data_IF_786473779980
#
_entry.id   IF_786473779980
#
_cell.length_a   1.000
_cell.length_b   1.000
_cell.length_c   1.000
_cell.angle_alpha   90.00
_cell.angle_beta   90.00
_cell.angle_gamma   90.00
#
_symmetry.space_group_name_H-M   'P 1'
#
loop_
_entity.id
_entity.type
_entity.pdbx_description
1 polymer ?
#
# COMPACT_ATOMS: atom_id res chain seq x y z
N UNK A 1 -5.27 10.94 -28.47
CA UNK A 1 -3.99 11.50 -27.68
C UNK A 1 -3.76 13.07 -27.24
N UNK A 2 -3.62 14.06 -28.35
CA UNK A 2 -3.10 15.23 -27.80
C UNK A 2 -4.05 16.17 -27.24
N UNK A 3 -5.04 15.96 -27.30
CA UNK A 3 -6.62 16.54 -26.75
C UNK A 3 -6.93 16.41 -25.06
N UNK A 4 -6.40 14.96 -24.71
CA UNK A 4 -6.57 14.14 -23.74
C UNK A 4 -5.11 14.43 -23.10
N UNK A 5 -3.90 14.88 -23.14
CA UNK A 5 -2.82 15.57 -22.90
C UNK A 5 -2.75 17.19 -22.39
N UNK A 6 -3.67 17.91 -23.59
CA UNK A 6 -3.68 19.15 -22.94
C UNK A 6 -4.98 19.25 -21.88
N UNK A 7 -5.96 18.83 -21.82
CA UNK A 7 -6.72 18.94 -20.86
C UNK A 7 -6.15 18.08 -19.53
N UNK A 8 -5.16 17.37 -19.14
CA UNK A 8 -4.96 16.75 -18.22
C UNK A 8 -3.58 18.04 -17.64
N UNK A 9 -2.66 18.28 -17.95
CA UNK A 9 -1.38 19.69 -18.37
C UNK A 9 -2.76 20.86 -17.97
N UNK A 10 -3.80 21.98 -18.48
CA UNK A 10 -4.40 22.88 -18.24
C UNK A 10 -5.33 22.31 -16.85
N UNK A 11 -6.29 21.40 -16.64
CA UNK A 11 -7.06 21.09 -15.59
C UNK A 11 -6.77 20.18 -14.76
N UNK A 12 -6.69 18.91 -15.10
CA UNK A 12 -6.37 18.09 -14.14
C UNK A 12 -5.38 18.34 -13.53
N UNK A 13 -4.40 18.47 -13.93
CA UNK A 13 -2.89 18.37 -13.14
C UNK A 13 -3.24 20.06 -12.09
N UNK A 14 -3.02 21.19 -12.41
CA UNK A 14 -3.53 22.08 -11.23
C UNK A 14 -4.68 21.78 -10.33
N UNK A 15 -6.04 21.37 -10.60
CA UNK A 15 -6.84 20.91 -9.77
C UNK A 15 -6.36 20.00 -8.79
N UNK A 16 -5.47 18.92 -8.97
CA UNK A 16 -4.84 17.94 -8.27
C UNK A 16 -4.53 18.29 -7.28
N UNK A 17 -2.98 19.62 -8.10
CA UNK A 17 -2.56 19.82 -7.02
C UNK A 17 -3.33 20.71 -6.41
N UNK A 18 -4.03 21.48 -6.30
CA UNK A 18 -4.70 22.50 -5.02
C UNK A 18 -5.52 21.62 -4.04
N UNK A 19 -6.18 19.81 -4.32
CA UNK A 19 -6.48 19.44 -3.68
C UNK A 19 -5.51 18.81 -2.62
N UNK A 20 -4.25 18.00 -2.98
CA UNK A 20 -3.66 16.59 -2.51
C UNK A 20 -2.67 17.82 -1.71
N UNK A 21 -1.88 17.18 -0.69
CA UNK A 21 -1.20 17.70 -0.33
C UNK A 21 0.19 18.10 -0.98
N UNK A 22 0.59 16.58 -1.95
CA UNK A 22 1.65 17.02 -3.02
C UNK A 22 0.88 16.31 -4.49
N UNK A 23 1.07 16.44 -5.65
CA UNK A 23 0.62 15.98 -6.85
C UNK A 23 1.50 16.23 -7.87
N UNK A 24 2.16 15.11 -8.17
CA UNK A 24 3.61 15.00 -8.96
C UNK A 24 2.68 14.89 -10.47
N UNK A 25 3.66 15.17 -11.37
CA UNK A 25 3.77 15.65 -13.09
C UNK A 25 3.55 13.92 -13.34
N UNK A 26 2.71 13.97 -14.14
CA UNK A 26 2.22 12.92 -14.86
C UNK A 26 1.49 11.74 -14.26
N UNK A 27 1.24 12.19 -12.74
CA UNK A 27 0.00 11.54 -11.89
C UNK A 27 -1.45 11.44 -12.26
N UNK A 28 -1.68 10.16 -12.41
CA UNK A 28 -3.27 10.05 -12.97
C UNK A 28 -3.70 9.34 -11.82
N UNK A 29 -5.44 10.10 -11.41
CA UNK A 29 -6.08 9.10 -11.07
C UNK A 29 -7.49 9.20 -11.48
N UNK A 30 -7.87 7.95 -11.79
CA UNK A 30 -8.77 7.56 -12.68
C UNK A 30 -10.02 6.73 -11.65
N UNK A 31 -11.49 7.21 -12.12
CA UNK A 31 -12.78 6.69 -11.79
C UNK A 31 -12.52 6.61 -9.96
N UNK A 32 -12.18 6.80 -9.25
CA UNK A 32 -12.13 6.57 -7.84
C UNK A 32 -13.40 6.47 -7.15
N UNK A 33 -13.47 5.44 -6.47
CA UNK A 33 -14.98 4.74 -5.55
C UNK A 33 -14.87 6.56 -4.34
N UNK A 34 -14.05 6.48 -4.07
CA UNK A 34 -13.41 7.38 -2.84
C UNK A 34 -12.60 7.61 -2.36
N UNK A 35 -12.29 9.55 -2.21
CA UNK A 35 -10.77 9.98 -1.70
C UNK A 35 -11.42 10.25 -0.60
N UNK A 36 -11.05 10.49 0.54
CA UNK A 36 -10.85 10.87 1.93
C UNK A 36 -9.58 11.66 2.50
N UNK A 37 -9.96 13.04 2.84
CA UNK A 37 -8.99 14.03 3.60
C UNK A 37 -7.43 13.75 2.43
N UNK A 38 -8.01 14.43 1.11
CA UNK A 38 -7.05 14.56 0.03
C UNK A 38 -5.39 15.34 0.67
N UNK A 39 -5.62 16.14 1.00
CA UNK A 39 -4.76 17.35 1.62
C UNK A 39 -3.60 16.30 2.43
N UNK A 40 -3.88 15.18 3.08
CA UNK A 40 -3.16 14.47 3.95
C UNK A 40 -2.48 13.25 2.86
N UNK A 41 -2.65 13.05 1.42
CA UNK A 41 -2.25 12.42 0.68
C UNK A 41 -1.77 12.96 -0.19
N UNK A 42 -0.25 12.57 -0.23
CA UNK A 42 1.12 13.28 -1.03
C UNK A 42 1.52 11.99 -2.22
N UNK A 43 1.10 12.50 -3.43
CA UNK A 43 1.39 11.78 -4.76
C UNK A 43 2.34 12.06 -5.47
N UNK A 44 3.45 11.11 -6.05
CA UNK A 44 4.44 11.49 -6.68
C UNK A 44 4.48 11.85 -7.96
N UNK A 45 5.67 11.52 -9.05
CA UNK A 45 5.23 11.85 -10.30
C UNK A 45 5.30 10.19 -10.91
N UNK A 46 4.68 10.64 -11.86
CA UNK A 46 3.93 9.44 -12.95
C UNK A 46 3.60 8.07 -11.79
N UNK A 47 2.52 8.61 -11.02
CA UNK A 47 2.20 7.31 -9.97
C UNK A 47 0.63 7.32 -10.81
N UNK A 48 0.15 6.14 -11.15
CA UNK A 48 -1.19 5.78 -11.42
C UNK A 48 -2.11 5.20 -10.56
N UNK A 49 -3.47 5.75 -10.55
CA UNK A 49 -3.95 4.88 -9.46
C UNK A 49 -5.57 4.51 -10.59
N UNK A 50 -5.88 3.12 -10.54
CA UNK A 50 -6.68 2.40 -10.93
C UNK A 50 -7.84 2.58 -10.57
N UNK A 51 -9.16 2.62 -11.42
CA UNK A 51 -10.44 2.54 -11.28
C UNK A 51 -11.14 1.91 -10.07
N UNK A 52 -11.57 2.62 -9.49
CA UNK A 52 -12.35 2.15 -8.20
C UNK A 52 -11.92 2.22 -6.78
N UNK A 53 -10.25 2.85 -6.99
CA UNK A 53 -9.47 2.80 -5.88
C UNK A 53 -10.47 3.67 -4.63
N UNK A 54 -10.48 3.44 -3.42
CA UNK A 54 -10.44 4.13 -2.34
C UNK A 54 -9.10 4.31 -1.62
N UNK A 55 -8.58 5.47 -1.04
CA UNK A 55 -7.91 6.23 -0.82
C UNK A 55 -8.46 6.95 0.43
N UNK A 56 -7.87 6.51 1.56
CA UNK A 56 -7.92 7.05 2.78
C UNK A 56 -7.40 7.89 3.47
N UNK A 57 -6.57 9.02 4.38
CA UNK A 57 -6.09 9.46 4.93
C UNK A 57 -6.31 9.65 6.53
N UNK A 58 -7.48 9.40 7.60
CA UNK A 58 -7.98 9.66 8.33
C UNK A 58 -7.60 9.68 9.50
N UNK A 59 -7.09 10.64 10.31
CA UNK A 59 -5.99 10.97 11.41
C UNK A 59 -7.37 10.32 12.47
N UNK A 60 -7.90 8.81 12.69
CA UNK A 60 -8.77 8.01 13.68
C UNK A 60 -8.43 7.78 15.18
N UNK A 61 -7.18 8.02 15.02
CA UNK A 61 -6.33 6.80 15.71
C UNK A 61 -5.62 7.51 17.19
N UNK A 62 -6.13 8.98 17.34
CA UNK A 62 -5.80 10.12 18.05
C UNK A 62 -4.46 10.54 17.64
N UNK A 63 -4.10 10.29 16.75
CA UNK A 63 -2.37 10.96 16.21
C UNK A 63 -3.13 11.93 15.24
N UNK A 64 -2.66 13.28 15.53
CA UNK A 64 -2.91 14.74 14.78
C UNK A 64 -2.46 14.41 13.56
N UNK A 65 -1.19 14.15 12.79
CA UNK A 65 -0.90 14.11 11.78
C UNK A 65 -1.38 12.71 11.12
N UNK A 66 -1.77 12.84 9.96
CA UNK A 66 -1.67 11.59 8.93
C UNK A 66 -1.09 11.82 8.27
N UNK A 67 -0.73 11.14 7.49
CA UNK A 67 0.24 10.94 5.69
C UNK A 67 0.18 9.59 5.34
N UNK A 68 -0.58 9.63 3.87
CA UNK A 68 -0.55 8.56 2.68
C UNK A 68 0.52 9.40 1.78
N UNK A 69 1.67 8.30 1.67
CA UNK A 69 2.54 8.83 0.62
C UNK A 69 2.36 7.89 -0.47
N UNK A 70 2.39 8.30 -1.92
CA UNK A 70 2.59 7.33 -2.97
C UNK A 70 4.00 7.97 -3.26
N UNK A 71 5.00 7.23 -3.56
CA UNK A 71 6.37 7.44 -4.47
C UNK A 71 5.84 7.31 -5.98
N UNK A 72 7.34 8.00 -6.45
CA UNK A 72 7.35 8.18 -7.93
C UNK A 72 6.85 7.04 -8.80
N UNK A 73 6.81 6.69 -9.75
CA UNK A 73 6.75 5.60 -10.83
C UNK A 73 6.01 4.24 -10.14
N UNK A 74 4.95 4.49 -9.58
CA UNK A 74 4.22 3.74 -8.94
C UNK A 74 3.27 3.14 -9.38
N UNK A 75 2.46 2.21 -9.32
CA UNK A 75 0.96 1.93 -9.99
C UNK A 75 0.49 1.33 -9.08
N UNK A 76 -1.18 1.63 -8.40
CA UNK A 76 -2.05 0.97 -7.26
C UNK A 76 -3.06 0.46 -8.59
N UNK A 77 -3.66 -0.56 -8.81
CA UNK A 77 -4.66 -1.68 -9.35
C UNK A 77 -5.77 -0.52 -9.35
N UNK A 78 -6.74 -1.07 -9.93
CA UNK A 78 -8.26 -1.12 -9.67
C UNK A 78 -8.65 -1.53 -8.44
N UNK A 79 -9.75 -0.74 -7.77
CA UNK A 79 -10.59 -1.20 -6.78
C UNK A 79 -9.48 -1.29 -5.42
N UNK A 80 -8.32 -0.86 -5.11
CA UNK A 80 -7.33 -1.17 -4.13
C UNK A 80 -7.93 -0.30 -2.90
N UNK A 81 -8.11 -0.86 -1.76
CA UNK A 81 -8.48 -0.01 -0.84
C UNK A 81 -7.06 0.26 -0.05
N UNK A 82 -6.93 1.38 0.40
CA UNK A 82 -5.81 1.82 1.33
C UNK A 82 -6.23 2.88 1.92
N UNK A 83 -6.14 2.99 3.36
CA UNK A 83 -6.70 3.24 4.76
C UNK A 83 -5.83 3.73 5.28
N UNK A 84 -5.30 4.46 5.75
CA UNK A 84 -4.11 5.59 6.40
C UNK A 84 -5.00 6.07 7.72
N UNK A 85 -4.66 5.97 8.94
CA UNK A 85 -4.83 6.42 9.87
C UNK A 85 -3.74 7.39 10.53
N UNK A 86 -2.53 7.30 10.77
CA UNK A 86 -1.32 7.46 10.76
C UNK A 86 -0.06 7.84 9.56
N UNK A 87 0.01 6.54 9.49
CA UNK A 87 1.19 6.37 8.30
C UNK A 87 1.11 5.17 7.37
N UNK A 88 0.89 5.39 6.00
CA UNK A 88 1.13 4.29 5.21
C UNK A 88 1.93 4.92 4.17
N UNK A 89 3.18 4.90 3.68
CA UNK A 89 4.27 4.79 2.94
C UNK A 89 4.50 4.11 1.55
N UNK A 90 4.34 4.23 0.66
CA UNK A 90 4.31 3.49 -0.65
C UNK A 90 5.68 3.74 -0.92
N UNK A 91 6.82 3.60 -1.47
CA UNK A 91 7.98 3.99 -1.73
C UNK A 91 7.76 3.75 -3.01
N UNK A 92 9.11 4.58 -4.21
CA UNK A 92 9.01 4.52 -5.70
C UNK A 92 9.22 2.91 -6.27
N UNK A 93 8.65 3.16 -7.67
CA UNK A 93 8.80 1.83 -8.48
C UNK A 93 7.48 0.74 -7.84
N UNK A 94 6.92 0.88 -6.95
CA UNK A 94 5.99 0.09 -6.20
C UNK A 94 4.72 -0.63 -7.45
N UNK A 95 4.49 -2.28 -7.37
CA UNK A 95 3.29 -2.53 -8.52
C UNK A 95 2.45 -3.06 -7.16
N UNK A 96 1.60 -2.19 -7.20
CA UNK A 96 0.04 -3.05 -6.65
C UNK A 96 -0.84 -3.20 -7.51
N UNK A 97 -1.48 -4.76 -7.42
CA UNK A 97 -2.09 -5.34 -8.11
C UNK A 97 -3.39 -4.51 -7.99
N UNK A 98 -4.85 -5.38 -8.70
CA UNK A 98 -6.08 -4.89 -8.37
C UNK A 98 -6.25 -5.69 -6.82
N UNK A 99 -7.74 -4.63 -6.21
CA UNK A 99 -7.78 -5.37 -5.32
C UNK A 99 -7.40 -5.51 -3.88
N UNK A 100 -5.75 -4.77 -3.74
CA UNK A 100 -5.63 -5.16 -2.88
C UNK A 100 -6.25 -4.05 -1.44
N UNK A 101 -5.90 -4.47 -0.59
CA UNK A 101 -5.95 -3.98 0.40
C UNK A 101 -5.03 -3.58 1.56
N UNK A 102 -4.58 -2.18 2.07
CA UNK A 102 -3.57 -1.63 2.75
C UNK A 102 -4.35 -0.76 3.97
N UNK A 103 -4.11 -1.45 5.34
CA UNK A 103 -4.31 -0.32 6.37
C UNK A 103 -3.00 -0.27 7.53
N UNK A 104 -2.77 0.50 8.37
CA UNK A 104 -2.25 0.89 9.38
C UNK A 104 -3.06 0.89 10.80
N UNK A 105 -4.10 0.09 10.79
CA UNK A 105 -5.06 -0.09 12.14
C UNK A 105 -6.37 -0.91 12.04
N UNK A 106 -6.53 -1.22 12.96
CA UNK A 106 -7.95 -2.24 13.08
C UNK A 106 -8.85 -1.22 13.83
N UNK A 107 -10.17 -2.22 14.17
CA UNK A 107 -11.08 -2.27 15.51
C UNK A 107 -10.21 -2.47 17.07
N UNK A 108 -10.81 -1.75 17.74
CA UNK A 108 -10.74 -2.44 18.85
C UNK A 108 -11.36 -3.40 19.27
N UNK A 109 -11.24 -4.73 19.99
CA UNK A 109 -11.79 -5.72 20.43
C UNK A 109 -11.77 -6.42 21.71
N UNK A 110 -10.98 -5.29 22.61
CA UNK A 110 -10.33 -6.01 24.08
C UNK A 110 -11.97 -5.58 25.63
N UNK A 111 -12.65 -4.91 25.08
CA UNK A 111 -14.03 -4.77 25.37
C UNK A 111 -15.17 -5.83 25.36
N UNK A 112 -15.17 -6.69 25.72
CA UNK A 112 -16.01 -7.95 25.72
C UNK A 112 -17.59 -7.37 25.52
N UNK A 113 -17.75 -6.78 26.50
CA UNK A 113 -18.89 -6.24 26.72
C UNK A 113 -19.39 -5.15 26.14
N UNK A 114 -19.01 -4.33 25.01
CA UNK A 114 -19.34 -3.93 23.68
C UNK A 114 -19.71 -4.66 22.51
N UNK A 115 -20.06 -3.92 21.46
CA UNK A 115 -19.98 -4.46 20.23
C UNK A 115 -18.89 -3.75 19.65
N UNK A 116 -18.52 -4.72 18.71
CA UNK A 116 -16.67 -4.34 18.23
C UNK A 116 -16.98 -2.61 17.48
N UNK A 117 -18.65 -2.48 16.72
CA UNK A 117 -19.02 -0.96 15.94
C UNK A 117 -18.53 -0.06 17.04
N UNK A 118 -18.96 -0.07 18.26
CA UNK A 118 -19.01 0.59 19.11
C UNK A 118 -17.45 1.18 20.00
N UNK A 119 -16.21 0.10 19.55
CA UNK A 119 -14.73 0.66 20.21
C UNK A 119 -14.34 0.97 19.06
N UNK A 120 -13.24 1.82 19.40
CA UNK A 120 -12.66 2.42 18.78
C UNK A 120 -11.80 2.19 17.56
N UNK A 121 -11.70 2.87 16.72
CA UNK A 121 -10.40 2.13 16.11
C UNK A 121 -9.03 2.88 16.64
N UNK A 122 -8.28 1.68 16.66
CA UNK A 122 -6.85 1.41 17.23
C UNK A 122 -5.98 1.24 16.19
N UNK A 123 -4.81 2.21 16.42
CA UNK A 123 -3.69 1.96 15.13
C UNK A 123 -2.35 0.79 15.47
N UNK A 124 -2.86 0.16 14.15
CA UNK A 124 -1.28 -1.26 14.71
C UNK A 124 -0.05 -0.43 14.46
N UNK A 125 0.83 -0.49 13.14
CA UNK A 125 2.08 -0.05 13.08
C UNK A 125 1.86 0.99 11.81
N UNK A 126 3.32 1.58 11.79
CA UNK A 126 3.51 2.57 10.66
C UNK A 126 3.66 1.37 9.26
N UNK A 127 2.98 1.41 8.56
CA UNK A 127 3.09 0.60 7.23
C UNK A 127 4.20 1.02 6.01
N UNK A 128 5.21 0.48 5.47
CA UNK A 128 5.75 0.51 4.51
C UNK A 128 6.29 0.00 3.75
N UNK A 129 5.57 -0.54 2.14
CA UNK A 129 5.87 -0.92 1.23
C UNK A 129 6.99 0.00 0.15
N UNK A 130 8.29 -0.93 0.56
CA UNK A 130 9.58 -0.19 -0.37
C UNK A 130 9.77 -0.79 -1.56
N UNK A 131 10.86 0.08 -2.26
CA UNK A 131 11.22 0.15 -3.47
C UNK A 131 10.98 -0.85 -4.25
N UNK A 132 10.21 -1.13 -5.20
CA UNK A 132 10.29 -1.98 -6.33
C UNK A 132 9.43 -3.50 -6.14
N UNK A 133 8.78 -3.50 -4.87
CA UNK A 133 8.02 -4.51 -4.10
C UNK A 133 6.90 -4.94 -5.13
N UNK A 134 6.35 -5.96 -5.02
CA UNK A 134 5.21 -6.37 -5.69
C UNK A 134 3.90 -7.27 -5.12
N UNK A 135 2.60 -6.56 -4.96
CA UNK A 135 1.94 -7.28 -4.67
C UNK A 135 0.68 -7.46 -5.29
N UNK A 136 0.36 -8.80 -5.12
CA UNK A 136 -0.32 -9.55 -5.95
C UNK A 136 -1.91 -9.23 -5.72
N UNK A 137 -2.53 -9.65 -6.72
CA UNK A 137 -3.86 -9.73 -6.38
C UNK A 137 -4.89 -9.79 -5.43
N UNK A 138 -5.80 -9.13 -5.04
CA UNK A 138 -6.40 -9.65 -3.79
C UNK A 138 -5.78 -9.92 -2.47
N UNK A 139 -4.50 -9.13 -2.01
CA UNK A 139 -3.71 -9.28 -0.84
C UNK A 139 -4.25 -8.36 0.11
N UNK A 140 -3.96 -8.68 1.21
CA UNK A 140 -4.52 -7.50 2.72
C UNK A 140 -3.41 -7.59 3.18
N UNK A 141 -2.79 -6.44 3.58
CA UNK A 141 -2.04 -6.18 4.47
C UNK A 141 -2.57 -5.33 5.52
N UNK A 142 -2.55 -5.74 6.83
CA UNK A 142 -2.71 -5.08 8.14
C UNK A 142 -2.13 -5.15 9.35
N UNK A 143 -1.08 -3.66 9.01
CA UNK A 143 -0.19 -3.21 9.90
C UNK A 143 1.35 -4.03 9.84
N UNK A 144 1.05 -4.29 8.53
CA UNK A 144 2.16 -4.82 8.36
C UNK A 144 3.46 -3.98 6.69
N UNK A 145 4.72 -4.36 7.14
CA UNK A 145 5.70 -3.27 5.88
C UNK A 145 5.88 -4.49 5.05
N UNK A 146 6.26 -3.93 3.60
CA UNK A 146 6.93 -5.09 2.89
C UNK A 146 8.23 -4.54 2.16
N UNK A 147 9.20 -5.41 2.47
CA UNK A 147 10.54 -5.04 2.03
C UNK A 147 10.75 -5.16 0.47
N UNK A 148 12.59 -4.35 0.29
CA UNK A 148 13.04 -3.89 -0.82
C UNK A 148 12.66 -4.69 -2.28
N UNK A 149 12.10 -4.74 -3.51
CA UNK A 149 11.88 -5.66 -4.40
C UNK A 149 11.70 -7.13 -3.86
N UNK A 150 10.53 -7.07 -2.61
CA UNK A 150 9.86 -8.28 -2.04
C UNK A 150 8.30 -8.28 -3.04
N UNK A 151 7.94 -9.88 -3.09
CA UNK A 151 6.85 -10.23 -3.68
C UNK A 151 5.94 -10.93 -2.25
N UNK A 152 4.75 -10.07 -2.54
CA UNK A 152 3.52 -11.36 -1.95
C UNK A 152 2.65 -11.30 -2.88
N UNK A 153 2.38 -12.91 -3.06
CA UNK A 153 2.02 -13.26 -4.10
C UNK A 153 0.14 -13.61 -4.15
N UNK A 154 -0.57 -13.24 -4.91
CA UNK A 154 -1.94 -13.58 -5.09
C UNK A 154 -2.54 -13.96 -3.39
N UNK A 155 -3.99 -13.68 -2.97
CA UNK A 155 -4.61 -14.09 -2.01
C UNK A 155 -3.94 -14.29 -0.58
N UNK A 156 -3.03 -13.59 -0.05
CA UNK A 156 -2.16 -13.19 0.81
C UNK A 156 -2.39 -12.46 1.66
N UNK A 157 -2.57 -13.33 3.16
CA UNK A 157 -2.80 -11.85 4.16
C UNK A 157 -1.50 -11.74 4.70
N UNK A 158 -1.50 -10.75 5.52
CA UNK A 158 -0.07 -10.41 5.59
C UNK A 158 -0.22 -9.35 7.22
N UNK A 159 0.34 -10.27 7.80
CA UNK A 159 0.14 -9.63 9.51
C UNK A 159 1.43 -9.40 10.05
N UNK A 160 2.59 -9.92 9.16
CA UNK A 160 3.78 -9.48 9.50
C UNK A 160 4.55 -8.88 8.99
N UNK A 161 5.95 -8.23 9.29
CA UNK A 161 6.28 -7.43 8.09
C UNK A 161 7.04 -8.53 7.36
N UNK A 162 7.43 -8.33 6.02
CA UNK A 162 8.39 -9.34 5.14
C UNK A 162 9.42 -8.83 4.80
N UNK A 163 10.73 -9.34 5.17
CA UNK A 163 12.36 -8.92 4.99
C UNK A 163 12.23 -8.17 3.38
N UNK A 164 13.30 -7.67 3.10
CA UNK A 164 13.64 -7.89 1.58
C UNK A 164 13.76 -8.51 0.96
N UNK A 165 13.59 -8.69 -0.37
CA UNK A 165 14.32 -9.39 -1.25
C UNK A 165 13.55 -10.93 -0.52
N UNK A 166 12.63 -11.21 -0.50
CA UNK A 166 11.73 -12.40 0.13
C UNK A 166 10.44 -12.55 -0.76
N UNK A 167 9.83 -13.93 -1.22
CA UNK A 167 8.72 -13.98 -1.42
C UNK A 167 7.42 -14.72 -0.49
N UNK A 168 6.54 -13.69 -0.59
CA UNK A 168 5.89 -14.36 0.65
C UNK A 168 4.47 -15.08 -0.10
N UNK A 169 3.78 -16.02 0.53
CA UNK A 169 2.57 -16.34 0.28
C UNK A 169 2.01 -17.12 1.36
N UNK A 170 0.25 -16.65 0.96
CA UNK A 170 -0.92 -17.36 1.93
C UNK A 170 -1.24 -16.46 2.98
N UNK A 171 -2.32 -17.00 3.71
CA UNK A 171 -2.86 -16.56 5.00
C UNK A 171 -2.45 -17.21 6.03
N UNK A 172 -1.75 -16.74 6.85
CA UNK A 172 -0.80 -15.45 7.32
C UNK A 172 0.29 -15.58 6.51
N UNK A 173 0.52 -14.53 5.18
CA UNK A 173 1.76 -14.96 4.73
C UNK A 173 2.66 -15.63 5.09
N UNK A 174 3.57 -16.57 4.39
CA UNK A 174 4.77 -17.14 4.76
C UNK A 174 5.65 -16.94 3.81
N UNK A 175 6.92 -16.73 4.16
CA UNK A 175 8.17 -16.36 3.43
C UNK A 175 7.98 -18.24 2.47
N UNK A 176 8.47 -17.99 1.32
CA UNK A 176 8.46 -19.47 0.75
C UNK A 176 10.23 -18.88 -0.04
N UNK A 177 10.26 -18.17 0.03
CA UNK A 177 11.65 -17.67 -1.32
C UNK A 177 12.21 -16.57 -0.52
N UNK A 178 13.49 -16.46 -0.57
CA UNK A 178 14.53 -15.61 -0.42
C UNK A 178 15.39 -15.15 -1.87
N UNK A 179 16.04 -14.45 -1.91
CA UNK A 179 17.29 -14.11 -2.71
C UNK A 179 18.29 -14.46 -2.08
N UNK A 180 19.49 -15.40 -3.17
CA UNK A 180 20.56 -15.58 -1.99
C UNK A 180 21.92 -14.14 -2.47
N UNK A 181 22.13 -13.03 -1.73
CA UNK A 181 23.21 -12.40 -3.26
C UNK A 181 24.55 -13.41 -3.16
N UNK A 182 25.13 -14.06 -2.40
CA UNK A 182 25.78 -14.48 -2.93
C UNK A 182 25.72 -15.67 -3.86
N UNK A 183 24.85 -16.44 -4.34
CA UNK A 183 24.26 -16.87 -5.21
C UNK A 183 23.71 -16.27 -6.38
N UNK A 184 23.52 -15.33 -5.98
CA UNK A 184 22.89 -14.41 -7.70
C UNK A 184 21.19 -14.77 -7.43
N UNK A 185 20.35 -15.83 -6.91
CA UNK A 185 19.01 -16.42 -7.18
C UNK A 185 18.60 -16.93 -5.90
N UNK A 186 17.21 -17.06 -6.43
CA UNK A 186 16.08 -17.46 -5.39
C UNK A 186 16.18 -18.71 -4.87
N UNK A 187 16.44 -18.78 -3.68
CA UNK A 187 16.14 -20.52 -2.61
C UNK A 187 14.82 -20.37 -2.24
N UNK A 188 14.50 -21.73 -1.89
CA UNK A 188 13.42 -21.97 -0.98
C UNK A 188 13.88 -21.57 0.36
N UNK A 189 13.18 -21.23 1.21
CA UNK A 189 12.85 -21.00 2.57
C UNK A 189 12.21 -22.48 3.65
N UNK A 190 12.49 -22.51 4.47
CA UNK A 190 11.47 -23.29 5.57
C UNK A 190 10.55 -21.95 5.99
N UNK A 191 9.54 -23.26 7.04
CA UNK A 191 8.76 -22.30 8.04
C UNK A 191 9.03 -21.09 8.64
N UNK A 192 10.84 -21.16 8.81
CA UNK A 192 10.79 -19.75 9.45
C UNK A 192 11.61 -18.79 8.93
N UNK A 193 12.31 -18.94 7.61
CA UNK A 193 12.12 -18.27 6.59
C UNK A 193 14.04 -18.51 6.27
N UNK A 194 13.99 -19.25 7.18
CA UNK A 194 15.76 -19.64 6.82
C UNK A 194 16.08 -20.88 4.97
N UNK A 195 17.23 -20.60 4.64
CA UNK A 195 17.13 -21.20 3.24
C UNK A 195 17.27 -23.28 3.49
N UNK A 196 16.56 -23.57 2.69
CA UNK A 196 16.74 -25.47 2.83
C UNK A 196 17.66 -25.89 1.96
N UNK A 197 18.22 -24.96 0.87
CA UNK A 197 19.40 -25.47 0.29
C UNK A 197 20.13 -23.88 -0.54
N UNK A 198 21.71 -24.07 0.10
CA UNK A 198 22.49 -22.96 -0.45
C UNK A 198 23.91 -23.61 -0.81
#
# INVERSE_FOLDING_TARGET
MILSKLYYILVRYPLNKLRFGAFGYQSHINHVIRIEMPQNIFIGKNVSVGKFAWLAANPLTGFHECKLILGDNTYIGNSAHIYCTKSITIENSVLIADRVYISDNQHGFKDIERPIIEQPIVQLNDVVIKEGAWIGENVCISGASIGKNSIVGANSVVTKDIPDYCIAVGAPAKIIKRYSVEKQDWFKTDDKGNFIEI
#
